data_IF_464720298222
#
_entry.id   IF_464720298222
#
_cell.length_a   1.000
_cell.length_b   1.000
_cell.length_c   1.000
_cell.angle_alpha   90.00
_cell.angle_beta   90.00
_cell.angle_gamma   90.00
#
_symmetry.space_group_name_H-M   'P 1'
#
loop_
_entity.id
_entity.type
_entity.pdbx_description
1 polymer ?
#
# COMPACT_ATOMS: atom_id res chain seq x y z
N UNK A 1 30.10 -40.12 24.66
CA UNK A 1 30.62 -39.69 23.83
C UNK A 1 30.10 -38.69 23.70
N UNK A 2 30.21 -37.65 23.21
CA UNK A 2 31.32 -36.84 24.17
C UNK A 2 30.60 -35.14 24.60
N UNK A 3 30.65 -34.55 25.33
CA UNK A 3 31.68 -32.64 25.56
C UNK A 3 31.09 -31.96 24.29
N UNK A 4 29.89 -31.09 24.66
CA UNK A 4 30.48 -29.50 25.11
C UNK A 4 31.40 -28.52 24.73
N UNK A 5 31.39 -27.33 24.43
CA UNK A 5 30.55 -26.22 24.98
C UNK A 5 30.07 -25.18 23.63
N UNK A 6 29.88 -24.38 24.15
CA UNK A 6 30.18 -23.17 25.14
C UNK A 6 29.38 -22.02 25.11
N UNK A 7 29.05 -20.82 26.17
CA UNK A 7 28.62 -19.87 26.37
C UNK A 7 29.13 -19.52 27.19
N UNK A 8 29.19 -17.65 27.75
CA UNK A 8 29.05 -16.71 26.52
C UNK A 8 29.59 -15.65 27.10
N UNK A 9 29.81 -14.28 26.25
CA UNK A 9 30.87 -13.11 26.27
C UNK A 9 30.34 -11.69 25.88
N UNK A 10 30.17 -10.74 26.75
CA UNK A 10 29.92 -9.39 26.59
C UNK A 10 30.74 -9.17 28.15
N UNK A 11 30.89 -7.64 28.39
CA UNK A 11 31.05 -6.54 27.29
C UNK A 11 32.13 -5.92 27.46
N UNK A 12 32.19 -4.52 26.52
CA UNK A 12 32.99 -3.32 27.32
C UNK A 12 32.97 -1.94 26.31
N UNK A 13 33.07 -1.08 27.30
CA UNK A 13 33.18 0.62 26.62
C UNK A 13 34.75 0.91 27.47
N UNK A 14 35.73 1.70 27.07
CA UNK A 14 35.18 3.23 26.75
C UNK A 14 36.16 4.00 25.63
N UNK A 15 35.98 5.17 25.34
CA UNK A 15 37.07 6.25 25.25
C UNK A 15 38.04 6.47 23.99
N UNK A 16 37.71 7.28 23.66
CA UNK A 16 38.52 8.79 23.33
C UNK A 16 39.86 8.42 22.63
N UNK A 17 40.12 9.24 21.36
CA UNK A 17 42.01 9.50 21.03
C UNK A 17 41.52 11.10 20.33
N UNK A 18 41.77 12.03 21.25
CA UNK A 18 41.81 13.05 20.26
C UNK A 18 43.02 13.16 19.95
N UNK A 19 42.88 13.94 18.08
CA UNK A 19 43.99 14.11 17.58
C UNK A 19 44.68 15.92 17.62
N UNK A 20 45.33 15.98 18.62
CA UNK A 20 45.42 17.47 18.57
C UNK A 20 47.00 17.80 18.04
N UNK A 21 46.99 19.42 17.50
CA UNK A 21 47.25 20.42 17.35
C UNK A 21 47.04 21.57 17.33
N UNK A 22 47.11 22.71 17.95
CA UNK A 22 47.89 22.67 19.45
C UNK A 22 48.91 23.80 18.90
N UNK A 23 49.39 24.93 18.78
CA UNK A 23 49.94 26.18 18.92
C UNK A 23 49.78 27.38 18.55
N UNK A 24 49.61 28.57 19.25
CA UNK A 24 50.46 29.13 20.45
C UNK A 24 49.33 29.82 21.34
N UNK A 25 49.41 29.70 22.52
CA UNK A 25 49.45 30.92 23.77
C UNK A 25 50.31 31.26 24.59
N UNK A 26 50.46 32.33 25.36
CA UNK A 26 49.21 33.59 25.47
C UNK A 26 49.18 34.89 24.94
N UNK A 27 49.53 36.10 25.73
CA UNK A 27 49.79 36.67 26.79
C UNK A 27 49.45 37.94 26.75
N UNK A 28 49.54 39.02 27.75
CA UNK A 28 49.73 39.12 29.12
C UNK A 28 49.03 39.94 29.48
N UNK A 29 47.86 39.95 30.35
CA UNK A 29 47.28 41.51 31.28
C UNK A 29 47.59 41.67 32.62
N UNK A 30 47.71 42.90 32.95
CA UNK A 30 47.58 44.07 34.01
C UNK A 30 47.24 45.07 33.83
N UNK A 31 46.13 46.24 34.62
CA UNK A 31 45.86 46.66 35.75
C UNK A 31 47.40 47.69 35.95
N UNK A 32 47.21 49.17 36.45
CA UNK A 32 45.89 49.17 38.10
C UNK A 32 46.11 50.68 37.76
N UNK A 33 45.10 51.14 38.63
CA UNK A 33 45.53 52.82 39.47
C UNK A 33 44.93 53.94 38.59
N UNK A 34 44.08 54.99 38.63
CA UNK A 34 43.96 55.59 39.99
C UNK A 34 45.25 56.40 40.77
N UNK A 35 45.54 57.43 41.08
CA UNK A 35 44.08 58.65 41.98
C UNK A 35 43.99 59.84 42.22
N UNK A 36 43.52 60.63 42.95
CA UNK A 36 43.42 62.00 43.32
C UNK A 36 43.56 63.24 42.41
N UNK A 37 42.64 64.00 42.70
CA UNK A 37 42.24 64.93 43.94
C UNK A 37 43.29 65.64 44.41
N UNK A 38 42.76 67.09 44.82
CA UNK A 38 43.23 68.60 46.41
C UNK A 38 44.18 69.57 45.33
N UNK A 39 43.53 70.59 45.59
CA UNK A 39 42.99 71.61 46.51
C UNK A 39 45.04 72.76 46.65
N UNK A 40 45.18 73.23 47.13
CA UNK A 40 44.21 74.96 46.87
C UNK A 40 44.93 76.00 47.31
N UNK A 41 44.47 76.77 46.66
CA UNK A 41 45.47 78.39 47.38
C UNK A 41 46.65 78.99 46.83
N UNK A 42 47.15 80.02 47.13
CA UNK A 42 46.43 81.53 46.88
C UNK A 42 46.79 82.69 46.30
N UNK A 43 45.79 83.44 45.86
CA UNK A 43 46.22 85.04 46.50
C UNK A 43 47.15 85.91 45.33
N UNK A 44 47.05 86.40 44.21
CA UNK A 44 46.65 88.05 44.32
C UNK A 44 47.57 88.68 43.45
N UNK A 45 47.09 89.32 42.44
CA UNK A 45 46.94 90.77 42.20
C UNK A 45 46.99 91.25 40.35
N UNK A 46 46.05 92.16 40.53
CA UNK A 46 45.66 92.54 39.14
C UNK A 46 45.57 94.06 39.00
N UNK A 47 44.92 94.59 37.62
CA UNK A 47 44.09 94.27 36.81
C UNK A 47 45.27 94.84 35.53
N UNK A 48 44.77 94.69 34.52
CA UNK A 48 43.50 94.01 33.81
C UNK A 48 43.34 94.52 32.09
N UNK A 49 44.70 93.42 31.22
CA UNK A 49 43.93 93.76 29.75
C UNK A 49 43.49 92.54 29.44
N UNK A 50 42.65 92.26 28.38
CA UNK A 50 41.64 91.29 28.09
C UNK A 50 42.54 90.12 26.94
N UNK A 51 42.76 88.90 27.85
CA UNK A 51 44.17 88.23 26.69
C UNK A 51 43.31 87.36 25.31
N UNK A 52 42.07 87.77 24.93
CA UNK A 52 41.44 87.26 23.88
C UNK A 52 42.37 88.59 22.46
N UNK A 53 42.60 89.68 22.66
CA UNK A 53 43.08 90.38 21.68
C UNK A 53 44.34 89.70 21.18
N UNK A 54 45.32 89.68 22.56
CA UNK A 54 46.76 88.86 22.36
C UNK A 54 46.82 87.70 21.42
N UNK A 55 45.87 86.70 21.33
CA UNK A 55 45.62 86.20 21.41
C UNK A 55 45.65 85.79 19.11
N UNK A 56 44.98 86.68 18.63
CA UNK A 56 44.24 87.39 17.67
C UNK A 56 45.37 87.84 16.78
N UNK A 57 46.09 88.65 17.61
CA UNK A 57 47.60 89.08 16.71
C UNK A 57 48.83 88.44 16.86
N UNK A 58 48.43 87.27 17.65
CA UNK A 58 49.90 86.28 17.38
C UNK A 58 49.41 85.10 16.16
N UNK A 59 48.36 85.13 15.43
CA UNK A 59 48.56 83.94 14.29
C UNK A 59 48.90 85.47 12.82
N UNK A 60 48.70 86.42 12.64
CA UNK A 60 48.75 87.66 11.69
C UNK A 60 50.31 88.08 11.70
N UNK A 61 51.15 87.91 11.05
CA UNK A 61 50.61 87.10 9.47
C UNK A 61 50.85 85.58 9.21
N UNK A 62 49.89 85.35 8.42
CA UNK A 62 49.63 83.89 8.56
C UNK A 62 51.30 83.47 7.40
N UNK A 63 52.60 83.73 7.72
CA UNK A 63 53.73 82.54 6.86
C UNK A 63 53.32 80.66 7.06
N UNK A 64 51.95 80.96 6.11
CA UNK A 64 51.70 79.47 5.06
C UNK A 64 52.90 78.84 4.36
N UNK A 65 53.71 78.44 4.69
CA UNK A 65 54.48 77.80 4.22
C UNK A 65 54.01 76.56 3.21
N UNK A 66 54.95 76.18 2.38
CA UNK A 66 54.09 75.16 1.12
C UNK A 66 54.16 74.36 2.15
N UNK A 67 54.48 73.64 3.25
CA UNK A 67 54.38 72.50 3.80
C UNK A 67 53.12 72.72 4.43
N UNK A 68 52.46 73.84 4.69
CA UNK A 68 51.57 74.01 5.97
C UNK A 68 50.39 73.91 4.97
N UNK A 69 50.20 74.46 3.61
CA UNK A 69 49.27 74.59 2.57
C UNK A 69 48.50 73.08 2.33
N UNK A 70 50.36 71.74 2.42
CA UNK A 70 49.79 70.60 1.66
C UNK A 70 49.24 70.00 2.93
N UNK A 71 49.74 70.55 4.82
CA UNK A 71 49.50 69.86 5.23
C UNK A 71 47.88 69.99 5.01
N UNK A 72 47.19 71.10 5.19
CA UNK A 72 45.77 71.48 5.20
C UNK A 72 44.84 71.02 4.15
N UNK A 73 45.45 70.89 3.18
CA UNK A 73 45.37 69.99 1.79
C UNK A 73 45.04 68.39 1.75
N UNK A 74 46.01 68.16 2.98
CA UNK A 74 45.96 66.59 3.06
C UNK A 74 44.84 66.36 4.26
N UNK A 75 44.91 66.81 5.22
CA UNK A 75 43.87 66.83 6.28
C UNK A 75 42.37 67.38 5.50
N UNK A 76 42.08 67.86 4.34
CA UNK A 76 41.02 68.52 4.04
C UNK A 76 40.67 66.97 3.60
N UNK A 77 41.59 66.80 2.23
CA UNK A 77 40.97 65.24 1.57
C UNK A 77 40.67 63.97 2.77
N UNK A 78 42.01 63.60 3.22
CA UNK A 78 41.62 62.77 4.41
C UNK A 78 39.94 63.10 5.09
N UNK A 79 39.85 64.24 5.33
CA UNK A 79 38.24 64.57 6.34
C UNK A 79 37.45 64.39 5.34
N UNK A 80 37.20 64.96 3.81
CA UNK A 80 36.24 64.67 3.15
C UNK A 80 36.35 63.06 2.95
N UNK A 81 37.77 62.35 2.35
CA UNK A 81 37.90 61.08 2.12
C UNK A 81 37.00 59.91 2.99
N UNK A 82 37.50 60.60 4.85
CA UNK A 82 36.31 60.07 5.89
C UNK A 82 34.77 60.43 5.72
N UNK A 83 34.73 61.70 5.86
CA UNK A 83 33.29 61.63 5.66
C UNK A 83 32.55 60.91 4.49
N UNK A 84 33.02 61.04 3.25
CA UNK A 84 32.42 60.02 2.34
C UNK A 84 32.53 58.67 2.67
N UNK A 85 33.67 57.99 3.37
CA UNK A 85 33.55 56.71 3.37
C UNK A 85 32.71 56.62 4.59
N UNK A 86 32.58 57.51 5.34
CA UNK A 86 31.41 57.12 6.84
C UNK A 86 29.90 57.44 6.32
N UNK A 87 29.40 58.39 5.17
CA UNK A 87 28.34 58.40 4.69
C UNK A 87 28.22 57.05 3.86
N UNK A 88 28.92 56.65 2.64
CA UNK A 88 28.65 55.31 2.02
C UNK A 88 28.35 54.35 2.78
N UNK A 89 29.28 54.15 4.15
CA UNK A 89 29.19 53.10 4.94
C UNK A 89 27.85 52.85 5.86
N UNK A 90 26.85 54.36 6.15
CA UNK A 90 26.32 54.79 6.73
C UNK A 90 24.83 54.82 6.13
N UNK A 91 24.34 54.75 4.26
CA UNK A 91 23.52 54.56 4.21
C UNK A 91 23.20 53.24 3.65
N UNK A 92 24.68 52.16 3.81
CA UNK A 92 24.50 50.71 3.84
C UNK A 92 24.09 49.84 4.87
N UNK A 93 24.41 50.92 6.47
CA UNK A 93 23.53 50.54 7.57
C UNK A 93 22.05 50.67 7.50
N UNK A 94 21.75 51.70 6.77
CA UNK A 94 20.45 52.39 7.32
C UNK A 94 19.33 51.71 6.47
N UNK A 95 19.90 50.99 5.40
CA UNK A 95 18.80 50.07 4.32
C UNK A 95 18.88 48.53 4.95
N UNK A 96 19.52 48.17 6.00
CA UNK A 96 19.82 46.98 6.21
C UNK A 96 19.07 46.80 7.46
N UNK A 97 18.07 47.78 7.97
CA UNK A 97 17.59 47.54 9.11
C UNK A 97 16.06 47.11 8.95
N UNK A 98 15.47 47.37 7.98
CA UNK A 98 14.34 46.92 7.53
C UNK A 98 14.61 45.67 6.88
N UNK A 99 15.41 45.46 5.73
CA UNK A 99 15.35 44.36 5.32
C UNK A 99 15.78 43.12 5.71
N UNK A 100 15.90 43.18 7.15
CA UNK A 100 16.25 41.85 7.72
C UNK A 100 15.00 40.99 8.47
N UNK A 101 14.01 41.88 8.68
CA UNK A 101 12.89 41.71 9.18
C UNK A 101 11.73 41.10 8.21
N UNK A 102 12.11 41.78 6.95
CA UNK A 102 11.08 41.67 6.01
C UNK A 102 11.72 40.46 5.10
N UNK A 103 13.03 39.60 5.16
CA UNK A 103 13.64 38.28 4.58
C UNK A 103 13.48 37.53 5.56
N UNK A 104 13.26 37.98 7.04
CA UNK A 104 12.69 37.09 7.64
C UNK A 104 11.39 36.54 7.05
N UNK A 105 10.48 37.31 7.48
CA UNK A 105 8.57 37.16 6.71
C UNK A 105 8.64 36.89 5.64
N UNK A 106 9.45 36.74 4.61
CA UNK A 106 9.74 36.31 3.11
C UNK A 106 10.06 34.56 2.82
N UNK A 107 11.48 34.26 4.17
CA UNK A 107 11.60 33.06 4.15
C UNK A 107 10.46 32.10 4.94
N UNK A 108 9.70 32.79 5.80
CA UNK A 108 8.72 32.49 6.80
C UNK A 108 7.95 32.18 5.70
N UNK A 109 6.67 33.05 4.85
CA UNK A 109 6.15 33.13 4.05
C UNK A 109 6.33 31.93 2.53
N UNK A 110 7.61 31.60 2.17
CA UNK A 110 8.31 30.65 2.21
C UNK A 110 8.43 28.84 2.50
N UNK A 111 8.64 29.27 3.54
CA UNK A 111 8.69 27.90 4.38
C UNK A 111 6.90 27.54 4.57
N UNK A 112 5.97 28.90 4.76
CA UNK A 112 4.57 28.47 4.99
C UNK A 112 4.25 27.83 3.64
N UNK A 113 3.93 28.02 2.44
CA UNK A 113 3.77 27.87 1.14
C UNK A 113 4.31 26.72 0.87
N UNK A 114 5.61 26.53 1.23
CA UNK A 114 6.22 25.16 0.55
C UNK A 114 5.24 23.50 1.79
N UNK A 115 5.33 24.12 2.87
CA UNK A 115 4.89 23.19 3.92
C UNK A 115 3.25 23.06 3.47
N UNK A 116 2.71 24.13 2.77
CA UNK A 116 1.31 24.08 2.68
C UNK A 116 0.92 23.58 1.46
N UNK A 117 1.62 23.48 0.35
CA UNK A 117 1.90 22.65 -0.84
C UNK A 117 2.39 21.08 -0.84
N UNK A 118 3.35 20.77 0.32
CA UNK A 118 4.08 19.44 0.69
C UNK A 118 2.51 18.47 1.74
N UNK A 119 2.19 19.49 2.18
CA UNK A 119 0.64 19.09 3.17
C UNK A 119 -0.29 18.63 2.27
N UNK A 120 -1.09 19.46 0.94
CA UNK A 120 -1.25 18.98 -0.21
C UNK A 120 -1.32 17.99 -0.77
N UNK A 121 0.21 17.92 -1.37
CA UNK A 121 0.60 16.87 -2.12
C UNK A 121 0.48 15.23 -0.61
N UNK A 122 0.85 15.47 -0.09
CA UNK A 122 0.65 14.14 0.78
C UNK A 122 -0.29 13.83 1.16
N UNK A 123 -1.30 14.78 1.06
CA UNK A 123 -2.84 14.48 0.76
C UNK A 123 -3.37 13.87 0.08
N UNK A 124 -3.25 14.65 -1.04
CA UNK A 124 -3.51 14.07 -2.48
C UNK A 124 -2.57 12.41 -2.76
N UNK A 125 -1.58 12.31 -2.22
CA UNK A 125 -0.99 11.05 -2.42
C UNK A 125 -1.35 9.74 -1.32
N UNK A 126 -2.17 10.44 -0.33
CA UNK A 126 -2.56 9.42 0.47
C UNK A 126 -3.99 9.10 0.25
N UNK A 127 -4.65 10.03 -0.50
CA UNK A 127 -6.12 9.82 -1.23
C UNK A 127 -6.00 9.29 -2.75
N UNK A 128 -5.02 9.28 -3.15
CA UNK A 128 -4.49 7.99 -4.59
C UNK A 128 -4.39 6.62 -4.08
N UNK A 129 -3.86 6.69 -2.74
CA UNK A 129 -3.23 5.26 -2.39
C UNK A 129 -4.74 4.47 -1.70
N UNK A 130 -5.53 5.47 -1.33
CA UNK A 130 -6.86 4.46 -0.76
C UNK A 130 -7.65 4.47 -1.68
N UNK A 131 -7.37 5.58 -2.79
CA UNK A 131 -8.73 4.63 -3.69
C UNK A 131 -7.55 3.35 -4.64
N UNK A 132 -6.63 3.74 -5.23
CA UNK A 132 -5.86 2.52 -5.71
C UNK A 132 -6.19 1.30 -4.64
N UNK A 133 -5.90 1.40 -2.98
CA UNK A 133 -5.75 0.21 -2.30
C UNK A 133 -7.55 -0.41 -2.47
N UNK A 134 -8.59 0.58 -2.36
CA UNK A 134 -9.89 0.56 -2.37
C UNK A 134 -10.45 -0.26 -3.51
N UNK A 135 -10.04 0.17 -4.40
CA UNK A 135 -10.37 0.00 -6.31
C UNK A 135 -9.90 -1.61 -6.66
N UNK A 136 -8.80 -2.09 -5.70
CA UNK A 136 -8.08 -2.96 -6.18
C UNK A 136 -8.49 -4.06 -5.43
N UNK A 137 -9.26 -4.18 -3.47
CA UNK A 137 -9.46 -5.21 -3.50
C UNK A 137 -10.98 -5.17 -4.07
N UNK A 138 -11.84 -4.15 -4.44
CA UNK A 138 -13.23 -4.22 -5.31
C UNK A 138 -13.06 -5.47 -6.66
N UNK A 139 -11.36 -5.19 -7.33
CA UNK A 139 -11.51 -5.82 -8.42
C UNK A 139 -10.81 -7.25 -7.90
N UNK A 140 -9.97 -7.46 -6.69
CA UNK A 140 -10.16 -8.84 -6.03
C UNK A 140 -11.54 -9.68 -5.50
N UNK A 141 -12.41 -9.28 -4.87
CA UNK A 141 -13.75 -9.56 -4.83
C UNK A 141 -14.26 -9.92 -6.47
N UNK A 142 -14.43 -8.78 -6.88
CA UNK A 142 -15.34 -9.16 -8.08
C UNK A 142 -14.60 -10.39 -8.84
N UNK A 143 -13.71 -10.43 -8.78
CA UNK A 143 -12.64 -11.59 -9.44
C UNK A 143 -13.25 -13.28 -8.78
N UNK A 144 -12.71 -12.87 -7.34
CA UNK A 144 -13.56 -14.27 -6.83
C UNK A 144 -14.67 -15.07 -6.56
N UNK A 145 -15.66 -13.33 -6.56
CA UNK A 145 -16.98 -13.81 -7.11
C UNK A 145 -17.54 -14.50 -8.84
N UNK A 146 -16.64 -14.11 -9.79
CA UNK A 146 -16.74 -14.66 -10.91
C UNK A 146 -16.14 -16.14 -11.16
N UNK A 147 -15.35 -16.20 -10.73
CA UNK A 147 -14.56 -17.91 -10.24
C UNK A 147 -15.21 -18.59 -9.46
N UNK A 148 -16.05 -18.44 -8.37
CA UNK A 148 -17.08 -19.20 -7.84
C UNK A 148 -18.53 -19.56 -9.10
N UNK A 149 -18.75 -18.14 -9.31
CA UNK A 149 -20.53 -18.39 -10.61
C UNK A 149 -19.67 -18.98 -11.66
N UNK A 150 -18.83 -19.00 -12.29
CA UNK A 150 -17.79 -19.83 -13.46
C UNK A 150 -17.94 -20.91 -12.62
N UNK A 151 -17.58 -21.42 -11.45
CA UNK A 151 -17.82 -22.96 -11.02
C UNK A 151 -19.09 -23.58 -10.72
N UNK A 152 -20.07 -22.64 -10.63
CA UNK A 152 -21.44 -22.71 -10.27
C UNK A 152 -21.65 -23.76 -11.54
N UNK A 153 -22.02 -22.36 -12.53
CA UNK A 153 -22.44 -22.72 -13.86
C UNK A 153 -21.86 -23.77 -14.42
N UNK A 154 -20.57 -24.30 -13.96
CA UNK A 154 -19.78 -25.16 -14.80
C UNK A 154 -20.02 -26.93 -14.12
N UNK A 155 -20.44 -27.27 -12.79
CA UNK A 155 -21.22 -27.53 -12.31
C UNK A 155 -22.75 -28.05 -12.87
N UNK A 156 -23.40 -27.27 -13.37
CA UNK A 156 -24.66 -27.33 -13.88
C UNK A 156 -24.62 -27.51 -15.40
N UNK A 157 -23.60 -26.96 -15.97
CA UNK A 157 -23.38 -27.20 -17.48
C UNK A 157 -22.84 -28.50 -17.57
N UNK A 158 -22.32 -29.40 -16.42
CA UNK A 158 -21.36 -30.54 -16.15
C UNK A 158 -19.87 -30.65 -16.82
N UNK A 159 -19.58 -29.44 -16.71
CA UNK A 159 -18.27 -29.33 -17.57
C UNK A 159 -17.01 -29.23 -16.40
N UNK A 160 -17.31 -29.48 -15.23
CA UNK A 160 -16.80 -29.35 -13.72
C UNK A 160 -16.93 -30.50 -13.25
N UNK A 161 -15.67 -31.32 -12.16
CA UNK A 161 -16.34 -32.27 -11.20
C UNK A 161 -17.21 -31.58 -9.74
N UNK A 162 -18.08 -32.15 -8.84
CA UNK A 162 -18.55 -31.97 -8.21
C UNK A 162 -18.59 -33.33 -7.05
N UNK A 163 -18.47 -32.70 -5.59
CA UNK A 163 -18.52 -33.24 -4.73
C UNK A 163 -19.63 -32.81 -3.52
N UNK A 164 -19.98 -33.58 -3.08
CA UNK A 164 -21.11 -33.71 -1.99
C UNK A 164 -21.87 -34.67 -1.50
N UNK A 165 -22.26 -34.64 -0.38
CA UNK A 165 -23.48 -35.82 0.01
C UNK A 165 -24.02 -36.57 -0.91
N UNK A 166 -24.86 -37.41 -0.77
CA UNK A 166 -25.60 -38.13 -1.72
C UNK A 166 -25.46 -39.85 -1.46
N UNK A 167 -25.54 -40.65 -2.56
CA UNK A 167 -26.05 -41.64 -3.08
C UNK A 167 -25.27 -42.61 -4.09
N UNK A 168 -24.96 -43.81 -4.10
CA UNK A 168 -24.69 -44.08 -5.27
C UNK A 168 -25.57 -45.52 -5.16
N UNK A 169 -26.50 -45.75 -6.43
CA UNK A 169 -27.26 -46.49 -6.51
C UNK A 169 -26.48 -47.82 -8.34
N UNK A 170 -26.72 -48.87 -7.73
CA UNK A 170 -26.16 -49.61 -7.86
C UNK A 170 -27.29 -50.60 -9.05
N UNK A 171 -27.70 -51.04 -9.91
CA UNK A 171 -28.70 -51.42 -10.73
C UNK A 171 -28.48 -52.69 -11.51
N UNK A 172 -28.51 -53.79 -11.09
CA UNK A 172 -27.67 -55.25 -11.32
C UNK A 172 -28.81 -56.28 -12.29
N UNK A 173 -28.44 -56.60 -13.63
CA UNK A 173 -29.46 -56.94 -14.55
C UNK A 173 -28.94 -58.10 -15.30
N UNK A 174 -29.14 -58.74 -14.73
CA UNK A 174 -28.24 -60.34 -15.09
C UNK A 174 -29.39 -61.02 -16.65
N UNK A 175 -30.22 -60.53 -16.72
CA UNK A 175 -30.99 -60.81 -17.99
C UNK A 175 -30.87 -60.01 -18.88
N UNK A 176 -30.74 -58.83 -18.84
CA UNK A 176 -30.91 -57.77 -19.94
C UNK A 176 -32.36 -56.50 -20.23
N UNK A 177 -32.88 -57.20 -19.06
CA UNK A 177 -34.02 -56.62 -18.92
C UNK A 177 -34.33 -54.66 -19.28
N UNK A 178 -33.62 -54.21 -18.12
CA UNK A 178 -33.39 -52.97 -18.01
C UNK A 178 -33.05 -52.00 -19.59
N UNK A 179 -34.40 -50.83 -19.89
CA UNK A 179 -34.32 -50.58 -21.02
C UNK A 179 -33.82 -49.15 -20.32
N UNK A 180 -33.90 -48.26 -21.54
CA UNK A 180 -33.56 -46.53 -21.88
C UNK A 180 -34.54 -45.63 -21.10
N UNK A 181 -35.75 -46.27 -21.56
CA UNK A 181 -36.79 -45.75 -20.35
C UNK A 181 -36.54 -45.42 -18.59
N UNK A 182 -36.67 -47.26 -18.70
CA UNK A 182 -36.57 -47.05 -16.88
C UNK A 182 -35.26 -46.57 -16.43
N UNK A 183 -34.53 -46.28 -17.34
CA UNK A 183 -33.10 -45.75 -16.38
C UNK A 183 -33.28 -43.78 -16.91
N UNK A 184 -34.10 -43.47 -17.83
CA UNK A 184 -34.28 -42.08 -17.88
C UNK A 184 -35.48 -41.89 -17.00
N UNK A 185 -36.48 -42.53 -16.19
CA UNK A 185 -37.14 -42.47 -15.00
C UNK A 185 -36.42 -42.27 -13.91
N UNK A 186 -35.32 -43.36 -13.69
CA UNK A 186 -34.58 -43.61 -12.50
C UNK A 186 -33.99 -41.65 -12.34
N UNK A 187 -32.75 -41.35 -14.06
CA UNK A 187 -32.70 -40.16 -13.37
C UNK A 187 -33.85 -38.75 -13.20
N UNK A 188 -34.97 -38.74 -13.69
CA UNK A 188 -36.57 -38.11 -13.11
C UNK A 188 -36.57 -37.74 -12.26
N UNK A 189 -36.88 -39.13 -11.35
CA UNK A 189 -37.24 -39.28 -10.18
C UNK A 189 -36.28 -38.86 -8.67
N UNK A 190 -34.90 -38.93 -9.15
CA UNK A 190 -33.53 -38.69 -8.59
C UNK A 190 -33.56 -36.70 -8.83
N UNK A 191 -34.06 -36.44 -9.76
CA UNK A 191 -34.10 -34.31 -10.29
C UNK A 191 -35.05 -34.41 -9.49
N UNK A 192 -36.30 -35.27 -9.67
CA UNK A 192 -37.17 -34.41 -8.46
C UNK A 192 -37.62 -34.44 -7.39
N UNK A 193 -36.43 -35.41 -6.71
CA UNK A 193 -35.74 -35.82 -4.88
C UNK A 193 -34.82 -34.75 -4.78
N UNK A 194 -34.22 -33.82 -6.28
CA UNK A 194 -33.47 -32.69 -5.09
C UNK A 194 -31.53 -33.05 -5.46
N UNK A 195 -31.52 -34.10 -6.51
CA UNK A 195 -30.29 -34.33 -6.99
C UNK A 195 -29.42 -33.51 -8.11
N UNK A 196 -28.41 -32.56 -7.66
CA UNK A 196 -27.84 -31.87 -7.98
C UNK A 196 -26.53 -32.05 -8.81
N UNK A 197 -26.15 -33.42 -8.56
CA UNK A 197 -25.00 -33.57 -10.00
C UNK A 197 -25.03 -35.20 -10.04
N UNK A 198 -25.55 -35.94 -10.93
CA UNK A 198 -25.72 -37.08 -11.42
C UNK A 198 -24.77 -37.81 -12.69
N UNK A 199 -23.98 -38.86 -12.32
CA UNK A 199 -23.48 -39.34 -13.38
C UNK A 199 -23.44 -40.57 -13.12
N UNK A 200 -23.89 -42.15 -14.64
CA UNK A 200 -24.18 -43.19 -14.73
C UNK A 200 -22.72 -43.97 -15.60
N UNK A 201 -22.37 -44.54 -14.92
CA UNK A 201 -20.83 -45.36 -15.90
C UNK A 201 -20.21 -44.54 -16.52
N UNK A 202 -19.53 -43.56 -15.88
CA UNK A 202 -18.79 -42.43 -16.12
C UNK A 202 -19.29 -41.50 -17.13
N UNK A 203 -20.56 -41.48 -17.37
CA UNK A 203 -21.10 -40.29 -18.67
C UNK A 203 -22.18 -39.37 -17.18
N UNK A 204 -21.53 -38.51 -17.85
CA UNK A 204 -22.49 -37.31 -17.12
C UNK A 204 -23.73 -36.88 -17.36
N UNK A 205 -24.54 -36.65 -16.65
CA UNK A 205 -25.82 -36.15 -17.21
C UNK A 205 -26.34 -35.23 -16.75
N UNK A 206 -26.96 -34.45 -17.70
CA UNK A 206 -27.06 -32.91 -17.74
C UNK A 206 -28.33 -32.78 -18.51
N UNK A 207 -29.38 -32.00 -18.42
CA UNK A 207 -30.24 -30.95 -18.93
C UNK A 207 -30.94 -31.62 -20.50
N UNK A 208 -30.30 -32.16 -21.54
CA UNK A 208 -29.96 -32.16 -22.81
C UNK A 208 -29.57 -34.03 -22.96
N UNK A 209 -29.30 -34.38 -21.61
CA UNK A 209 -28.80 -36.13 -21.73
C UNK A 209 -29.69 -36.71 -22.04
N UNK A 210 -29.54 -37.90 -23.17
CA UNK A 210 -30.88 -38.46 -23.84
C UNK A 210 -30.39 -39.95 -23.49
N UNK A 211 -30.98 -40.79 -23.52
CA UNK A 211 -30.93 -42.39 -23.08
C UNK A 211 -31.69 -43.10 -24.62
N UNK A 212 -30.96 -44.22 -25.06
CA UNK A 212 -31.52 -44.77 -25.92
C UNK A 212 -30.95 -46.53 -25.62
N UNK A 213 -32.27 -47.46 -26.45
CA UNK A 213 -31.68 -48.81 -26.36
C UNK A 213 -30.39 -49.15 -26.88
N UNK A 214 -29.80 -50.16 -26.60
CA UNK A 214 -28.42 -50.50 -27.15
C UNK A 214 -28.22 -52.23 -27.39
N UNK A 215 -29.28 -53.08 -28.19
CA UNK A 215 -29.76 -54.38 -27.99
C UNK A 215 -29.71 -54.64 -26.09
N UNK A 216 -29.23 -55.22 -25.45
CA UNK A 216 -29.06 -55.83 -23.85
C UNK A 216 -28.15 -54.49 -22.98
N UNK A 217 -27.98 -53.16 -23.71
CA UNK A 217 -27.48 -51.98 -23.02
C UNK A 217 -28.32 -51.03 -23.44
N UNK A 218 -27.67 -49.75 -22.52
CA UNK A 218 -28.27 -48.64 -22.88
C UNK A 218 -27.90 -47.61 -23.57
N UNK A 219 -27.79 -46.91 -24.03
CA UNK A 219 -26.42 -45.67 -24.67
C UNK A 219 -27.41 -44.50 -23.84
N UNK A 220 -25.95 -43.36 -23.14
CA UNK A 220 -26.28 -42.09 -22.60
C UNK A 220 -25.39 -41.41 -23.11
N UNK A 221 -26.10 -40.31 -24.10
CA UNK A 221 -25.83 -39.23 -24.73
C UNK A 221 -25.08 -40.12 -25.93
N UNK A 222 -25.37 -41.19 -26.39
CA UNK A 222 -24.28 -41.97 -27.34
C UNK A 222 -23.22 -43.04 -27.02
N UNK A 223 -22.84 -42.81 -25.67
CA UNK A 223 -21.93 -43.86 -25.02
C UNK A 223 -22.98 -44.72 -24.56
N UNK A 224 -22.60 -45.88 -25.33
CA UNK A 224 -23.09 -47.54 -24.90
C UNK A 224 -22.23 -47.77 -23.61
N UNK A 225 -23.27 -47.97 -22.19
CA UNK A 225 -22.82 -48.14 -21.05
C UNK A 225 -23.57 -50.21 -21.02
N UNK A 226 -23.04 -50.77 -19.69
CA UNK A 226 -23.68 -51.81 -19.61
C UNK A 226 -23.81 -52.10 -18.08
N UNK A 227 -24.38 -53.42 -17.84
CA UNK A 227 -24.77 -53.45 -16.55
C UNK A 227 -23.49 -53.41 -15.95
N UNK A 228 -23.38 -53.48 -14.40
CA UNK A 228 -24.17 -52.87 -13.92
C UNK A 228 -24.53 -51.33 -13.91
N UNK A 229 -25.42 -51.11 -14.05
CA UNK A 229 -25.40 -49.49 -13.83
C UNK A 229 -25.59 -48.97 -12.44
N UNK A 230 -24.22 -48.13 -12.57
CA UNK A 230 -23.80 -47.27 -11.09
C UNK A 230 -24.56 -45.58 -11.63
N UNK A 231 -24.88 -45.16 -10.45
CA UNK A 231 -25.42 -44.00 -10.57
C UNK A 231 -24.78 -43.24 -8.97
N UNK A 232 -23.77 -42.63 -9.87
CA UNK A 232 -22.83 -41.16 -8.52
C UNK A 232 -24.09 -40.55 -8.69
N UNK A 233 -24.83 -39.87 -7.33
CA UNK A 233 -25.78 -38.94 -7.32
C UNK A 233 -25.46 -38.19 -5.99
N UNK A 234 -25.28 -36.69 -6.60
CA UNK A 234 -24.97 -35.42 -5.43
C UNK A 234 -26.28 -35.12 -4.93
N UNK A 235 -26.28 -34.85 -3.09
CA UNK A 235 -27.86 -34.42 -3.25
C UNK A 235 -28.12 -34.72 -1.39
N UNK A 236 -29.50 -34.62 -1.11
CA UNK A 236 -29.49 -34.91 0.15
C UNK A 236 -30.04 -36.29 0.57
N UNK A 237 -29.29 -37.16 0.52
CA UNK A 237 -29.45 -38.65 0.75
C UNK A 237 -30.57 -39.14 1.36
N UNK A 238 -30.67 -38.06 2.20
CA UNK A 238 -32.33 -38.38 3.21
C UNK A 238 -33.57 -38.39 2.10
N UNK A 239 -33.71 -37.40 1.73
CA UNK A 239 -34.25 -37.22 0.68
C UNK A 239 -34.14 -38.47 -0.87
N UNK A 240 -33.67 -38.19 -1.50
CA UNK A 240 -32.78 -38.89 -2.82
C UNK A 240 -33.44 -40.44 -2.13
N UNK A 241 -33.07 -40.71 -1.34
CA UNK A 241 -33.29 -43.07 -1.15
C UNK A 241 -34.93 -42.77 -1.00
N UNK A 242 -35.56 -42.14 -0.15
CA UNK A 242 -37.12 -42.51 -0.02
C UNK A 242 -37.79 -42.43 -1.19
N UNK A 243 -37.13 -41.60 -2.13
CA UNK A 243 -38.35 -41.17 -3.19
C UNK A 243 -38.21 -42.25 -4.55
N UNK A 244 -36.73 -43.20 -4.19
CA UNK A 244 -36.67 -44.04 -5.46
C UNK A 244 -37.37 -45.23 -5.12
N UNK A 245 -37.89 -45.41 -3.74
CA UNK A 245 -39.06 -46.43 -2.56
C UNK A 245 -39.90 -46.21 -2.37
N UNK A 246 -40.48 -45.02 -3.24
CA UNK A 246 -42.05 -44.38 -3.11
C UNK A 246 -42.83 -45.87 -4.14
N UNK A 247 -43.93 -46.01 -3.40
CA UNK A 247 -44.90 -47.43 -4.03
C UNK A 247 -44.97 -46.95 -5.83
N UNK A 248 -44.54 -47.89 -6.42
CA UNK A 248 -45.19 -47.67 -7.60
C UNK A 248 -43.64 -47.39 -8.81
N UNK A 249 -42.82 -46.78 -7.74
CA UNK A 249 -41.08 -45.78 -8.24
C UNK A 249 -40.45 -46.56 -8.87
N UNK A 250 -39.74 -46.42 -8.92
CA UNK A 250 -38.03 -46.72 -9.73
C UNK A 250 -37.20 -48.26 -9.28
N UNK A 251 -37.12 -48.28 -7.99
CA UNK A 251 -36.77 -49.58 -7.19
C UNK A 251 -37.76 -50.49 -7.60
N UNK A 252 -39.33 -50.50 -7.37
CA UNK A 252 -39.89 -51.68 -7.73
C UNK A 252 -40.23 -51.76 -8.88
N UNK A 253 -40.15 -51.11 -9.96
CA UNK A 253 -40.57 -51.19 -11.03
C UNK A 253 -39.44 -52.13 -11.79
N UNK A 254 -37.86 -51.59 -11.66
CA UNK A 254 -36.71 -52.86 -11.87
C UNK A 254 -36.81 -53.96 -11.23
N UNK A 255 -37.35 -54.38 -10.02
CA UNK A 255 -37.30 -55.10 -9.18
C UNK A 255 -38.27 -56.30 -10.19
N UNK A 256 -39.72 -55.77 -10.43
CA UNK A 256 -40.32 -56.49 -11.48
C UNK A 256 -39.25 -57.11 -12.72
N UNK A 257 -39.28 -56.56 -13.71
CA UNK A 257 -38.46 -56.70 -14.64
C UNK A 257 -36.76 -57.78 -14.13
N UNK A 258 -37.33 -58.13 -12.84
CA UNK A 258 -35.75 -59.02 -12.33
C UNK A 258 -33.85 -58.46 -12.53
N UNK A 259 -34.44 -57.16 -12.26
CA UNK A 259 -33.18 -56.03 -12.32
C UNK A 259 -32.92 -56.39 -10.18
N UNK A 260 -31.53 -56.22 -9.63
CA UNK A 260 -31.55 -55.67 -8.21
C UNK A 260 -31.02 -54.29 -8.06
N UNK A 261 -31.76 -53.70 -7.03
CA UNK A 261 -31.57 -52.08 -6.90
C UNK A 261 -30.48 -52.25 -5.54
N UNK A 262 -29.47 -51.68 -5.12
CA UNK A 262 -29.01 -51.36 -4.08
C UNK A 262 -28.19 -49.65 -3.81
N UNK A 263 -28.86 -49.32 -3.30
CA UNK A 263 -28.52 -47.66 -2.18
C UNK A 263 -28.09 -47.77 -1.45
N UNK A 264 -26.45 -46.86 -1.78
CA UNK A 264 -25.76 -46.84 -0.59
C UNK A 264 -25.66 -45.33 -0.24
N UNK A 265 -25.78 -44.36 0.74
CA UNK A 265 -25.81 -43.31 0.88
C UNK A 265 -24.22 -42.92 1.60
N UNK A 266 -23.94 -41.81 1.42
CA UNK A 266 -22.40 -41.62 1.66
C UNK A 266 -22.45 -39.69 1.73
N UNK A 267 -21.34 -39.90 3.02
CA UNK A 267 -21.72 -38.06 2.91
C UNK A 267 -20.19 -37.72 2.10
N UNK A 268 -19.83 -38.49 1.18
CA UNK A 268 -18.91 -38.16 0.20
C UNK A 268 -19.23 -38.70 -1.36
N UNK A 269 -20.20 -38.42 -2.09
CA UNK A 269 -19.96 -38.31 -3.83
C UNK A 269 -19.05 -37.70 -4.55
N UNK A 270 -18.36 -38.01 -5.51
CA UNK A 270 -17.77 -37.41 -6.38
C UNK A 270 -17.87 -37.89 -7.81
N UNK A 271 -19.06 -36.85 -8.32
CA UNK A 271 -19.41 -36.81 -9.39
C UNK A 271 -17.87 -36.65 -10.80
N UNK A 272 -17.31 -37.31 -11.20
CA UNK A 272 -15.99 -36.58 -11.79
C UNK A 272 -16.06 -36.80 -13.61
N UNK A 273 -17.17 -37.50 -14.03
CA UNK A 273 -17.51 -37.20 -15.34
C UNK A 273 -18.17 -35.81 -15.81
N UNK A 274 -17.14 -35.70 -16.82
CA UNK A 274 -17.33 -34.06 -17.22
C UNK A 274 -18.22 -34.43 -18.95
N UNK A 275 -18.73 -33.19 -19.17
CA UNK A 275 -19.81 -32.95 -20.72
C UNK A 275 -18.36 -32.10 -21.27
N UNK A 276 -18.56 -32.24 -22.24
CA UNK A 276 -17.53 -31.32 -23.49
C UNK A 276 -18.02 -30.24 -23.83
N UNK A 277 -17.85 -28.81 -23.75
CA UNK A 277 -18.04 -27.76 -23.92
C UNK A 277 -18.16 -27.56 -25.27
N UNK A 278 -19.85 -27.76 -25.90
CA UNK A 278 -19.38 -27.42 -27.53
C UNK A 278 -20.08 -25.70 -28.11
N UNK A 279 -18.80 -25.40 -29.05
CA UNK A 279 -18.86 -24.35 -28.97
C UNK A 279 -20.11 -24.14 -29.98
N UNK A 280 -21.23 -23.06 -30.12
CA UNK A 280 -21.88 -23.24 -30.88
C UNK A 280 -21.59 -22.64 -31.98
N UNK A 281 -22.16 -22.56 -33.29
CA UNK A 281 -21.85 -21.97 -34.50
C UNK A 281 -22.64 -20.76 -34.57
N UNK A 282 -23.71 -20.27 -34.09
CA UNK A 282 -24.25 -18.77 -34.12
C UNK A 282 -24.36 -18.02 -32.83
N UNK A 283 -25.09 -19.09 -32.04
CA UNK A 283 -24.85 -18.04 -30.45
C UNK A 283 -23.92 -17.80 -29.80
N UNK A 284 -23.71 -16.75 -28.93
CA UNK A 284 -22.58 -16.07 -28.63
C UNK A 284 -22.77 -15.35 -26.64
N UNK A 285 -22.51 -15.06 -26.45
CA UNK A 285 -22.75 -15.05 -24.80
C UNK A 285 -23.11 -13.12 -25.18
N UNK A 286 -23.40 -12.82 -24.64
CA UNK A 286 -23.73 -11.45 -24.18
C UNK A 286 -22.44 -10.56 -23.53
N UNK A 287 -21.70 -9.87 -23.85
CA UNK A 287 -20.27 -8.81 -23.53
C UNK A 287 -21.34 -7.79 -22.45
N UNK A 288 -22.00 -7.73 -21.28
CA UNK A 288 -22.70 -7.08 -20.40
C UNK A 288 -22.09 -7.74 -19.07
#
# INVERSE_FOLDING_TARGET
MSHEDETPKGPDTPEAAEHRLRRELPEEVPETAAETANEDATKGSGPGLTGRQRLVQGLWPPRVSRAQLIVALLLFGLGFGLAVQVASNSDSGNALRGARQEDLVRILDELDNRTQRLADEKQGLEDQRSELENSSNQAEEARKQTVEKEKQLGILAGTVAAQGPGITMTIDDPKGTVRADMLLDAVQELRAAGAEAIQVNGVRVVANTYLTDSGKSVSVDGNKISQPYRFKVIGKSQDLEPALNIPGGVVQTLEKEQATVAVERSTKIIVDALRAAKRPDYARSSSE
#
